data_IF_426266187907
#
_entry.id   IF_426266187907
#
_cell.length_a   1.000
_cell.length_b   1.000
_cell.length_c   1.000
_cell.angle_alpha   90.00
_cell.angle_beta   90.00
_cell.angle_gamma   90.00
#
_symmetry.space_group_name_H-M   'P 1'
#
loop_
_entity.id
_entity.type
_entity.pdbx_description
1 polymer ?
#
# COMPACT_ATOMS: atom_id res chain seq x y z
N UNK A 1 -5.74 -78.97 -22.78
CA UNK A 1 -6.06 -77.95 -22.06
C UNK A 1 -6.46 -76.37 -22.46
N UNK A 2 -7.64 -76.31 -22.60
CA UNK A 2 -7.60 -74.47 -22.64
C UNK A 2 -7.29 -73.65 -21.49
N UNK A 3 -6.94 -73.13 -21.24
CA UNK A 3 -7.05 -72.33 -20.11
C UNK A 3 -7.68 -71.43 -20.03
N UNK A 4 -8.62 -71.82 -19.11
CA UNK A 4 -9.94 -70.79 -18.66
C UNK A 4 -9.38 -69.02 -18.22
N UNK A 5 -9.91 -68.56 -19.16
CA UNK A 5 -9.27 -66.78 -18.99
C UNK A 5 -10.51 -66.25 -18.03
N UNK A 6 -9.99 -66.39 -16.86
CA UNK A 6 -11.22 -65.93 -15.67
C UNK A 6 -10.34 -64.67 -15.81
N UNK A 7 -11.52 -63.97 -15.63
CA UNK A 7 -11.85 -62.48 -15.19
C UNK A 7 -11.07 -61.33 -16.32
N UNK A 8 -11.61 -61.60 -17.68
CA UNK A 8 -11.64 -60.36 -18.73
C UNK A 8 -12.60 -60.07 -18.34
N UNK A 9 -13.60 -58.64 -17.86
CA UNK A 9 -14.69 -58.34 -17.48
C UNK A 9 -14.92 -57.79 -19.09
N UNK A 10 -15.85 -58.09 -20.01
CA UNK A 10 -16.45 -57.67 -21.06
C UNK A 10 -16.82 -56.21 -21.33
N UNK A 11 -16.50 -55.74 -22.12
CA UNK A 11 -16.67 -53.84 -22.71
C UNK A 11 -18.35 -53.77 -22.47
N UNK A 12 -18.76 -54.81 -23.12
CA UNK A 12 -20.49 -54.52 -22.68
C UNK A 12 -20.87 -55.00 -21.07
N UNK A 13 -20.26 -55.65 -20.50
CA UNK A 13 -20.65 -55.71 -18.85
C UNK A 13 -21.49 -54.61 -18.27
N UNK A 14 -22.32 -54.59 -17.97
CA UNK A 14 -23.56 -53.72 -17.35
C UNK A 14 -23.26 -52.84 -15.92
N UNK A 15 -21.24 -53.80 -15.14
CA UNK A 15 -21.09 -53.22 -14.41
C UNK A 15 -19.95 -52.22 -14.59
N UNK A 16 -19.73 -52.66 -15.74
CA UNK A 16 -18.23 -51.19 -16.65
C UNK A 16 -19.45 -50.70 -17.19
N UNK A 17 -19.97 -50.23 -17.56
CA UNK A 17 -21.10 -49.48 -18.12
C UNK A 17 -21.70 -48.36 -16.42
N UNK A 18 -21.40 -48.66 -15.40
CA UNK A 18 -21.55 -47.82 -14.01
C UNK A 18 -20.49 -47.01 -13.89
N UNK A 19 -19.39 -47.19 -14.46
CA UNK A 19 -18.06 -46.46 -14.58
C UNK A 19 -18.56 -44.75 -15.18
N UNK A 20 -18.97 -44.01 -14.52
CA UNK A 20 -19.30 -42.93 -15.16
C UNK A 20 -20.23 -42.32 -16.36
N UNK A 21 -20.84 -41.86 -16.66
CA UNK A 21 -20.97 -41.25 -18.40
C UNK A 21 -19.46 -40.25 -18.26
N UNK A 22 -19.26 -40.15 -19.69
CA UNK A 22 -18.38 -40.07 -20.37
C UNK A 22 -18.46 -37.96 -19.57
N UNK A 23 -17.38 -37.44 -19.38
CA UNK A 23 -17.31 -35.53 -18.91
C UNK A 23 -18.42 -35.02 -20.16
N UNK A 24 -19.29 -34.19 -20.19
CA UNK A 24 -19.70 -33.40 -21.10
C UNK A 24 -18.63 -32.22 -22.00
N UNK A 25 -18.67 -32.66 -23.24
CA UNK A 25 -17.63 -31.74 -24.01
C UNK A 25 -17.46 -30.30 -23.54
N UNK A 26 -18.89 -29.87 -23.21
CA UNK A 26 -18.45 -28.49 -22.34
C UNK A 26 -17.46 -28.42 -21.38
N UNK A 27 -17.16 -29.16 -20.56
CA UNK A 27 -17.22 -29.12 -19.21
C UNK A 27 -15.49 -28.49 -19.71
N UNK A 28 -14.51 -29.06 -20.84
CA UNK A 28 -13.29 -29.23 -21.50
C UNK A 28 -13.00 -27.27 -21.64
N UNK A 29 -13.88 -26.32 -21.90
CA UNK A 29 -14.03 -25.34 -22.49
C UNK A 29 -14.34 -24.57 -21.06
N UNK A 30 -15.22 -25.20 -19.82
CA UNK A 30 -15.57 -24.81 -18.60
C UNK A 30 -14.17 -24.72 -17.66
N UNK A 31 -13.34 -26.12 -18.08
CA UNK A 31 -11.93 -25.83 -17.07
C UNK A 31 -10.85 -25.14 -17.36
N UNK A 32 -10.90 -24.63 -18.77
CA UNK A 32 -9.93 -24.03 -19.49
C UNK A 32 -10.21 -22.42 -19.23
N UNK A 33 -11.79 -21.42 -19.28
CA UNK A 33 -11.63 -20.22 -18.25
C UNK A 33 -11.76 -20.61 -17.26
N UNK A 34 -11.50 -21.44 -16.70
CA UNK A 34 -11.41 -21.84 -15.10
C UNK A 34 -9.72 -21.56 -14.53
N UNK A 35 -8.95 -21.96 -15.55
CA UNK A 35 -7.72 -21.82 -15.47
C UNK A 35 -7.00 -20.83 -15.81
N UNK A 36 -7.63 -19.85 -16.87
CA UNK A 36 -7.14 -18.96 -17.12
C UNK A 36 -7.81 -17.64 -16.22
N UNK A 37 -8.71 -17.72 -15.80
CA UNK A 37 -9.09 -17.15 -14.44
C UNK A 37 -8.60 -17.09 -12.92
N UNK A 38 -7.81 -18.08 -12.64
CA UNK A 38 -6.84 -18.29 -11.76
C UNK A 38 -5.48 -17.64 -12.63
N UNK A 39 -4.96 -18.27 -13.11
CA UNK A 39 -3.91 -17.44 -13.80
C UNK A 39 -3.81 -15.88 -13.68
N UNK A 40 -5.08 -15.12 -14.12
CA UNK A 40 -5.36 -13.42 -14.36
C UNK A 40 -5.01 -13.25 -12.64
N UNK A 41 -5.29 -14.41 -11.67
CA UNK A 41 -5.70 -13.52 -10.26
C UNK A 41 -4.09 -14.01 -9.55
N UNK A 42 -3.66 -15.00 -10.15
CA UNK A 42 -2.41 -15.42 -9.26
C UNK A 42 -1.43 -13.76 -10.10
N UNK A 43 -1.13 -13.26 -11.12
CA UNK A 43 -0.54 -12.23 -11.77
C UNK A 43 -1.00 -10.96 -11.16
N UNK A 44 -2.50 -11.14 -10.85
CA UNK A 44 -2.85 -9.32 -10.07
C UNK A 44 -2.54 -9.33 -8.67
N UNK A 45 -2.78 -10.80 -8.15
CA UNK A 45 -1.92 -10.53 -6.83
C UNK A 45 -0.55 -10.76 -6.71
N UNK A 46 0.69 -10.80 -7.54
CA UNK A 46 1.45 -10.87 -8.01
C UNK A 46 2.06 -9.52 -7.89
N UNK A 47 1.33 -8.88 -8.65
CA UNK A 47 1.57 -7.80 -9.26
C UNK A 47 1.47 -6.46 -7.42
N UNK A 48 0.01 -7.02 -7.07
CA UNK A 48 -0.16 -6.08 -6.05
C UNK A 48 0.86 -6.31 -4.67
N UNK A 49 1.40 -7.54 -4.56
CA UNK A 49 2.23 -7.37 -3.42
C UNK A 49 4.08 -6.83 -4.21
N UNK A 50 4.12 -6.96 -4.86
CA UNK A 50 5.43 -6.26 -5.80
C UNK A 50 5.19 -4.98 -5.38
N UNK A 51 3.96 -4.05 -5.64
CA UNK A 51 4.00 -2.80 -5.24
C UNK A 51 3.89 -2.66 -3.69
N UNK A 52 3.06 -3.55 -2.79
CA UNK A 52 3.67 -3.03 -1.62
C UNK A 52 4.33 -3.39 -0.82
N UNK A 53 5.59 -3.98 -1.61
CA UNK A 53 7.07 -4.30 -0.94
C UNK A 53 7.71 -3.14 -0.84
N UNK A 54 7.70 -1.37 -1.74
CA UNK A 54 8.10 -0.96 -1.66
C UNK A 54 7.50 -0.01 -0.08
N UNK A 55 6.19 0.18 -0.64
CA UNK A 55 5.72 0.49 0.42
C UNK A 55 6.36 0.36 2.09
N UNK A 56 5.72 -0.77 1.91
CA UNK A 56 6.59 -1.40 3.10
C UNK A 56 8.10 -1.65 3.48
N UNK A 57 8.35 -1.30 3.19
CA UNK A 57 10.12 -0.95 2.92
C UNK A 57 10.23 0.65 4.04
N UNK A 58 9.21 1.62 2.64
CA UNK A 58 9.76 2.87 3.28
C UNK A 58 8.95 3.38 4.61
N UNK A 59 7.83 2.33 5.01
CA UNK A 59 7.04 2.07 6.07
C UNK A 59 8.19 1.65 7.02
N UNK A 60 8.89 0.84 7.00
CA UNK A 60 9.88 0.14 8.52
C UNK A 60 11.28 1.30 8.61
N UNK A 61 11.50 1.85 7.45
CA UNK A 61 12.54 3.04 7.52
C UNK A 61 12.07 3.87 8.14
N UNK A 62 11.06 4.64 8.04
CA UNK A 62 9.86 5.59 8.70
C UNK A 62 10.17 5.21 10.20
N UNK A 63 9.47 3.73 10.26
CA UNK A 63 9.28 3.73 11.47
C UNK A 63 10.86 3.66 12.53
N UNK A 64 11.89 2.86 11.96
CA UNK A 64 12.97 2.78 12.67
C UNK A 64 13.43 4.50 13.26
N UNK A 65 13.12 5.46 11.77
CA UNK A 65 13.68 6.85 12.20
C UNK A 65 12.90 7.43 13.39
N UNK A 66 11.55 7.13 13.60
CA UNK A 66 10.60 7.93 14.59
C UNK A 66 10.78 6.94 16.00
N UNK A 67 11.27 5.79 15.98
CA UNK A 67 11.74 4.34 16.89
C UNK A 67 13.15 4.74 17.53
N UNK A 68 14.09 5.79 16.99
CA UNK A 68 15.03 6.48 17.21
C UNK A 68 15.27 7.85 18.14
N UNK A 69 14.09 8.09 17.96
CA UNK A 69 13.36 9.19 18.93
C UNK A 69 13.77 10.58 18.42
N UNK A 70 14.33 10.93 17.10
CA UNK A 70 14.21 12.21 16.42
C UNK A 70 13.81 12.35 15.52
N UNK A 71 12.28 12.03 15.98
CA UNK A 71 11.31 12.44 15.18
C UNK A 71 9.79 11.97 15.80
N UNK A 72 9.27 12.64 15.90
CA UNK A 72 7.97 12.47 16.85
C UNK A 72 6.71 12.68 15.63
N UNK A 73 6.11 11.52 15.76
CA UNK A 73 5.18 11.24 14.61
C UNK A 73 4.88 9.62 14.86
N UNK A 74 3.89 9.25 13.86
CA UNK A 74 2.99 8.39 13.65
C UNK A 74 3.23 7.60 12.16
N UNK A 75 3.39 6.63 11.31
CA UNK A 75 3.90 6.01 10.18
C UNK A 75 2.41 5.47 10.58
N UNK A 76 0.78 5.18 9.45
CA UNK A 76 0.08 4.13 9.27
C UNK A 76 -0.33 3.90 8.06
N UNK A 77 -0.12 2.89 7.44
CA UNK A 77 -0.73 2.35 6.57
C UNK A 77 -2.44 1.97 6.12
N UNK A 78 -2.85 2.92 5.50
CA UNK A 78 -4.35 3.20 5.18
C UNK A 78 -4.72 2.58 4.14
N UNK A 79 -6.01 2.85 3.61
CA UNK A 79 -6.61 2.54 2.22
C UNK A 79 -5.88 3.22 0.99
N UNK A 80 -5.75 4.45 1.41
CA UNK A 80 -5.23 6.00 0.18
C UNK A 80 -3.56 5.58 -0.24
N UNK A 81 -3.11 4.79 1.21
CA UNK A 81 -1.54 4.66 1.02
C UNK A 81 -0.42 4.92 2.48
N UNK A 82 0.34 5.10 2.31
CA UNK A 82 1.27 5.02 3.56
C UNK A 82 0.94 6.82 4.22
N UNK A 83 0.31 6.58 5.20
CA UNK A 83 0.26 8.08 5.81
C UNK A 83 1.37 8.33 6.86
N UNK A 84 1.91 9.69 6.51
CA UNK A 84 2.92 9.88 7.82
C UNK A 84 2.65 10.99 8.30
N UNK A 85 2.27 11.14 9.75
CA UNK A 85 2.35 12.14 10.45
C UNK A 85 3.40 12.70 11.62
N UNK A 86 3.85 13.83 11.32
CA UNK A 86 4.72 14.97 12.15
C UNK A 86 4.08 15.41 13.09
N UNK A 87 4.41 15.12 14.71
CA UNK A 87 3.47 16.07 15.40
C UNK A 87 4.67 17.00 16.14
N UNK A 88 4.74 17.89 16.25
CA UNK A 88 5.00 18.71 17.51
C UNK A 88 5.08 18.82 18.69
N UNK A 89 6.17 18.11 19.58
CA UNK A 89 6.25 17.75 21.38
C UNK A 89 7.58 18.49 21.27
N UNK A 90 6.87 19.03 22.76
CA UNK A 90 8.06 19.88 23.44
C UNK A 90 8.44 21.12 23.10
N UNK A 91 10.06 21.06 22.78
CA UNK A 91 10.70 22.15 22.38
C UNK A 91 10.86 21.81 20.82
N UNK A 92 10.60 21.09 20.07
CA UNK A 92 10.46 21.01 18.37
C UNK A 92 9.30 21.34 17.90
N UNK A 93 9.18 22.79 17.56
CA UNK A 93 8.45 23.29 16.66
C UNK A 93 9.00 22.73 15.60
N UNK A 94 7.86 22.74 14.34
CA UNK A 94 8.39 22.78 13.12
C UNK A 94 8.20 24.07 12.55
N UNK A 95 7.40 25.02 12.65
CA UNK A 95 7.03 25.83 12.47
C UNK A 95 7.15 27.51 13.03
N UNK A 96 8.26 28.47 13.02
CA UNK A 96 7.57 29.59 13.56
C UNK A 96 6.16 29.96 14.31
N UNK A 97 6.12 30.42 15.42
CA UNK A 97 4.70 30.55 15.86
C UNK A 97 3.59 31.45 14.78
N UNK A 98 2.63 31.19 14.65
CA UNK A 98 2.36 32.15 13.33
C UNK A 98 2.81 32.63 12.11
N UNK A 99 3.76 31.54 11.62
CA UNK A 99 4.33 32.09 10.90
C UNK A 99 4.26 30.58 9.82
N UNK A 100 4.96 30.31 8.48
CA UNK A 100 4.76 29.08 7.68
C UNK A 100 6.67 28.78 7.43
N UNK A 101 7.34 29.79 8.03
CA UNK A 101 8.45 29.43 7.86
C UNK A 101 9.52 28.23 8.95
N UNK A 102 9.73 27.18 8.26
CA UNK A 102 10.40 26.26 8.21
C UNK A 102 11.11 26.17 9.22
N UNK A 103 11.44 25.87 10.19
CA UNK A 103 12.38 25.73 11.56
C UNK A 103 13.71 24.92 11.27
N UNK A 104 14.85 24.67 11.80
CA UNK A 104 16.19 24.24 11.59
C UNK A 104 15.27 22.46 11.54
N UNK A 105 14.95 22.51 12.73
CA UNK A 105 14.34 21.47 12.87
C UNK A 105 13.44 20.40 11.55
N UNK A 106 12.55 21.30 11.44
CA UNK A 106 12.18 20.62 10.38
C UNK A 106 12.76 20.50 8.70
N UNK A 107 13.59 21.23 8.97
CA UNK A 107 14.77 21.40 7.74
C UNK A 107 15.05 19.90 7.76
N UNK A 108 16.03 19.57 8.83
CA UNK A 108 16.81 18.74 9.26
C UNK A 108 15.99 17.41 9.25
N UNK A 109 15.21 17.33 9.68
CA UNK A 109 13.92 15.91 9.10
C UNK A 109 13.46 15.91 8.18
N UNK A 110 13.32 16.76 6.90
CA UNK A 110 12.78 17.00 5.63
C UNK A 110 14.11 16.59 4.95
N UNK A 111 15.53 16.87 5.53
CA UNK A 111 16.63 16.18 4.85
C UNK A 111 16.67 14.77 4.42
N UNK A 112 16.28 13.96 6.45
CA UNK A 112 16.54 12.53 6.46
C UNK A 112 15.95 11.82 5.90
N UNK A 113 14.24 12.34 5.59
CA UNK A 113 12.97 11.51 5.24
C UNK A 113 12.95 11.46 3.95
N UNK A 114 13.70 13.05 2.88
CA UNK A 114 13.87 12.87 1.51
C UNK A 114 14.16 11.82 0.21
N UNK A 115 15.93 10.90 1.08
CA UNK A 115 15.72 9.89 0.13
C UNK A 115 15.12 9.04 0.24
N UNK A 116 13.88 8.86 1.19
CA UNK A 116 12.97 8.09 0.78
C UNK A 116 11.78 8.35 0.22
N UNK A 117 11.59 9.64 0.59
CA UNK A 117 10.23 10.10 -0.89
C UNK A 117 10.78 9.93 -1.73
N UNK A 118 11.56 10.63 -2.24
CA UNK A 118 11.88 10.42 -3.65
C UNK A 118 12.43 8.71 -4.58
N UNK A 119 12.66 7.91 -3.53
CA UNK A 119 12.31 6.58 -4.23
C UNK A 119 10.44 6.50 -4.70
N UNK A 120 9.87 6.75 -3.39
CA UNK A 120 8.25 6.66 -3.57
C UNK A 120 7.87 7.49 -4.68
N UNK A 121 7.76 9.09 -4.62
CA UNK A 121 7.66 9.84 -5.85
C UNK A 121 7.43 9.08 -6.94
N UNK A 122 8.86 8.30 -7.33
CA UNK A 122 8.70 7.70 -8.78
C UNK A 122 7.56 6.79 -9.04
N UNK A 123 6.68 6.15 -8.49
CA UNK A 123 5.78 5.65 -8.18
C UNK A 123 4.23 5.82 -7.87
N UNK A 124 4.41 6.80 -7.11
CA UNK A 124 3.09 7.16 -6.13
C UNK A 124 3.31 9.14 -6.12
N UNK A 125 1.92 9.34 -5.62
CA UNK A 125 1.43 10.56 -5.91
C UNK A 125 1.91 11.34 -4.21
N UNK A 126 2.61 12.24 -4.15
CA UNK A 126 2.85 12.55 -2.28
C UNK A 126 1.55 13.61 -2.55
N UNK A 127 1.09 13.26 -1.29
CA UNK A 127 -0.21 14.61 -1.40
C UNK A 127 0.45 14.69 0.37
N UNK A 128 0.26 16.33 0.64
CA UNK A 128 0.95 16.94 1.74
C UNK A 128 -0.22 17.93 2.33
N UNK A 129 -0.59 17.78 3.52
CA UNK A 129 -1.55 18.48 4.15
C UNK A 129 -0.66 18.83 5.51
N UNK A 130 -1.58 20.29 5.44
CA UNK A 130 -1.34 21.49 6.89
C UNK A 130 -2.08 21.18 7.57
N UNK A 131 -2.03 20.93 9.42
CA UNK A 131 -2.77 21.08 10.02
C UNK A 131 -2.38 22.15 11.12
N UNK A 132 -3.61 22.81 11.70
CA UNK A 132 -3.47 23.77 13.12
C UNK A 132 -3.98 23.16 13.77
N UNK A 133 -3.83 24.12 14.95
CA UNK A 133 -4.59 23.96 16.29
C UNK A 133 -5.68 24.74 16.09
N UNK A 134 -6.67 24.57 17.02
CA UNK A 134 -7.99 25.22 16.94
C UNK A 134 -7.86 26.71 17.26
N UNK A 135 -7.09 27.26 17.50
CA UNK A 135 -6.68 28.67 18.21
C UNK A 135 -6.88 29.75 16.90
N UNK A 136 -7.96 30.56 16.95
CA UNK A 136 -8.34 31.49 15.62
C UNK A 136 -6.94 32.20 16.08
N UNK A 137 -6.01 32.23 14.73
CA UNK A 137 -5.07 33.94 14.01
C UNK A 137 -5.59 34.30 13.39
N UNK A 138 -5.14 35.70 13.52
CA UNK A 138 -5.61 36.92 12.49
C UNK A 138 -4.55 37.45 12.60
N UNK A 139 -3.40 37.37 11.50
CA UNK A 139 -2.35 38.46 11.50
C UNK A 139 -1.83 39.13 9.77
N UNK A 140 -1.39 40.26 9.94
CA UNK A 140 -1.71 40.84 8.67
C UNK A 140 -0.93 39.87 7.27
N UNK A 141 -0.16 38.70 7.14
CA UNK A 141 -0.21 37.63 6.36
C UNK A 141 -1.12 36.49 6.83
N UNK A 142 -2.03 36.15 7.31
CA UNK A 142 -3.05 35.63 7.38
C UNK A 142 -3.96 35.33 8.10
N UNK A 143 -5.26 35.66 7.19
CA UNK A 143 -6.55 35.90 8.02
C UNK A 143 -7.17 35.12 8.95
N UNK A 144 -6.75 33.68 8.57
CA UNK A 144 -7.50 32.07 9.16
C UNK A 144 -6.31 30.81 9.45
N UNK A 145 -6.87 30.29 10.28
CA UNK A 145 -5.96 29.25 10.17
C UNK A 145 -5.62 28.12 8.87
N UNK A 146 -6.67 27.93 8.18
CA UNK A 146 -6.64 27.73 6.74
C UNK A 146 -5.62 28.45 5.81
N UNK A 147 -5.52 29.67 5.85
CA UNK A 147 -4.39 30.26 5.27
C UNK A 147 -3.15 29.69 5.50
N UNK A 148 -2.86 29.85 7.06
CA UNK A 148 -1.43 29.85 7.14
C UNK A 148 -1.06 28.08 7.50
N UNK A 149 -2.41 27.07 7.58
CA UNK A 149 -1.98 25.60 6.84
C UNK A 149 -1.47 25.12 5.72
N UNK A 150 -2.37 26.02 4.99
CA UNK A 150 -1.92 25.78 3.14
C UNK A 150 -0.36 26.35 3.04
N UNK A 151 -0.20 27.46 3.48
CA UNK A 151 1.13 28.12 3.24
C UNK A 151 2.04 27.24 3.90
N UNK A 152 1.76 26.46 5.38
CA UNK A 152 3.16 25.81 6.03
C UNK A 152 3.11 24.24 4.82
N UNK A 153 1.66 24.15 4.33
CA UNK A 153 2.11 22.65 2.80
C UNK A 153 2.96 22.91 2.34
N UNK A 154 2.60 24.52 1.59
CA UNK A 154 3.33 24.62 0.45
C UNK A 154 4.78 25.14 0.78
N UNK A 155 5.46 25.49 2.05
CA UNK A 155 6.61 25.69 2.17
C UNK A 155 7.40 24.53 2.15
N UNK A 156 6.43 23.23 2.92
CA UNK A 156 7.20 21.50 2.99
C UNK A 156 7.12 21.02 0.91
N UNK A 157 6.44 21.24 0.49
CA UNK A 157 6.32 21.06 -0.88
C UNK A 157 7.31 22.08 -1.42
N UNK A 158 8.08 23.51 -1.44
CA UNK A 158 8.89 23.83 -1.81
C UNK A 158 10.17 23.62 -1.84
N UNK A 159 10.69 22.75 -0.40
CA UNK A 159 11.57 22.54 0.21
C UNK A 159 11.96 20.86 -0.53
#
# INVERSE_FOLDING_TARGET
MPLKSRNLIDEDDPRVSQIGHPAPPWLINYADLMTELVCFFIILYALSAALNKNVQKAKEQLDAMMESGKVAGDVKMTKEGLQITFEEKGDTAFFESGKADLTSGMTDLLDQISPSLKELTEKFDILIEGHTDNIPIHTDRYASNWELSAARAIEVVRY
#
